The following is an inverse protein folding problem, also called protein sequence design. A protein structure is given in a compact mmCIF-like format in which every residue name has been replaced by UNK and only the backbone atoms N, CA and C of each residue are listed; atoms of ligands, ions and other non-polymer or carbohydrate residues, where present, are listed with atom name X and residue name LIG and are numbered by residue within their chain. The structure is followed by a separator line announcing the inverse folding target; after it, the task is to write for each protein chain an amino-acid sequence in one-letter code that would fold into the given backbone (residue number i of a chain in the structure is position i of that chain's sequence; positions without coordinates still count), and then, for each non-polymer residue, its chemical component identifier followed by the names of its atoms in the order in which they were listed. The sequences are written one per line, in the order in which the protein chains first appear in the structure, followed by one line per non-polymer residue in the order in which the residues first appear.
data_IF_690865807267
#
_entry.id   IF_690865807267
#
_cell.length_a   1.000
_cell.length_b   1.000
_cell.length_c   1.000
_cell.angle_alpha   90.00
_cell.angle_beta   90.00
_cell.angle_gamma   90.00
#
_symmetry.space_group_name_H-M   'P 1'
#
loop_
_entity.id
_entity.type
_entity.pdbx_description
1 polymer ?
#
# COMPACT_ATOMS: atom_id res chain seq x y z
N UNK A 1 -13.84 -15.79 -1.98
CA UNK A 1 -12.76 -14.81 -1.51
C UNK A 1 -13.76 -13.39 -1.65
N UNK A 2 -13.37 -12.20 -1.09
CA UNK A 2 -13.37 -10.87 -0.95
C UNK A 2 -12.44 -10.29 -1.54
N UNK A 3 -12.43 -9.36 -2.11
CA UNK A 3 -10.71 -8.84 -2.44
C UNK A 3 -11.17 -6.89 -1.53
N UNK A 4 -10.52 -6.69 -1.15
CA UNK A 4 -10.60 -5.25 -0.38
C UNK A 4 -9.16 -4.94 -0.26
N UNK A 5 -9.10 -3.30 -1.35
CA UNK A 5 -8.35 -2.15 -1.04
C UNK A 5 -8.33 -2.04 0.11
N UNK A 6 -6.86 -1.62 0.72
CA UNK A 6 -6.68 -0.48 1.72
C UNK A 6 -5.59 0.59 1.64
N UNK A 7 -5.96 1.69 1.65
CA UNK A 7 -5.65 2.55 1.28
C UNK A 7 -5.44 4.29 2.19
N UNK A 8 -4.58 4.92 2.67
CA UNK A 8 -4.96 6.32 2.90
C UNK A 8 -3.21 7.22 2.88
N UNK A 9 -3.72 8.68 3.55
CA UNK A 9 -2.61 9.21 3.04
C UNK A 9 -1.16 8.88 3.97
N UNK A 10 -0.15 9.29 3.50
CA UNK A 10 0.37 9.17 4.71
C UNK A 10 0.42 9.61 6.24
N UNK A 11 1.34 8.34 7.30
CA UNK A 11 0.50 8.87 8.55
C UNK A 11 -0.53 8.87 8.99
N UNK A 12 -1.50 8.17 8.67
CA UNK A 12 -2.98 8.42 8.28
C UNK A 12 -3.33 7.03 9.40
N UNK A 13 -2.43 5.65 9.44
CA UNK A 13 -2.46 4.56 10.18
C UNK A 13 -2.57 3.79 9.64
N UNK A 14 -3.07 3.32 8.56
CA UNK A 14 -2.66 2.43 6.95
C UNK A 14 -2.29 1.19 7.98
N UNK A 15 -0.84 1.04 7.86
CA UNK A 15 -0.33 -0.32 8.53
C UNK A 15 -0.65 -0.65 9.82
N UNK A 16 -1.28 0.10 10.52
CA UNK A 16 -2.20 -0.74 12.27
C UNK A 16 -2.85 -1.06 11.81
N UNK A 17 -4.14 -0.69 10.72
CA UNK A 17 -5.59 -1.18 10.46
C UNK A 17 -5.07 -2.63 9.69
N UNK A 18 -4.17 -2.46 8.94
CA UNK A 18 -3.61 -3.69 7.65
C UNK A 18 -2.86 -4.88 8.74
N UNK A 19 -2.41 -4.64 10.40
CA UNK A 19 -2.04 -5.73 11.43
C UNK A 19 -3.44 -5.85 11.85
N UNK A 20 -4.13 -4.96 12.40
CA UNK A 20 -5.18 -5.68 13.37
C UNK A 20 -6.30 -6.42 12.40
N UNK A 21 -6.09 -6.08 11.02
CA UNK A 21 -7.02 -7.17 10.51
C UNK A 21 -6.10 -8.35 9.66
N UNK A 22 -4.90 -8.79 9.54
CA UNK A 22 -4.32 -9.82 9.77
C UNK A 22 -4.45 -10.45 10.73
N UNK A 23 -4.57 -9.72 12.08
CA UNK A 23 -4.63 -10.94 13.42
C UNK A 23 -6.17 -11.30 12.89
N UNK A 24 -7.02 -10.80 12.51
CA UNK A 24 -8.30 -11.42 12.77
C UNK A 24 -8.39 -12.36 11.37
N UNK A 25 -7.57 -12.69 10.85
CA UNK A 25 -7.43 -13.93 9.56
C UNK A 25 -7.63 -13.25 8.25
N UNK A 26 -7.44 -11.89 8.09
CA UNK A 26 -7.28 -11.50 6.39
C UNK A 26 -6.26 -11.85 6.10
N UNK A 27 -6.25 -12.35 4.69
CA UNK A 27 -4.61 -12.14 3.52
C UNK A 27 -4.26 -10.59 4.00
N UNK A 28 -3.25 -10.37 4.36
CA UNK A 28 -2.81 -9.00 4.32
C UNK A 28 -1.68 -9.14 2.90
N UNK A 29 -1.85 -8.11 2.04
CA UNK A 29 -0.55 -8.11 0.82
C UNK A 29 -0.51 -7.08 0.80
N UNK A 30 0.77 -6.42 1.22
CA UNK A 30 1.21 -5.05 0.82
C UNK A 30 2.08 -4.76 -0.73
N UNK A 31 1.57 -4.04 -1.20
CA UNK A 31 2.02 -3.74 -2.44
C UNK A 31 3.55 -3.55 -2.39
N UNK A 32 4.09 -2.52 -1.56
CA UNK A 32 5.75 -2.07 -1.31
C UNK A 32 6.19 -3.31 -0.61
N UNK A 33 5.65 -4.17 -0.39
CA UNK A 33 6.47 -5.50 -0.37
C UNK A 33 6.75 -6.44 -1.49
N UNK A 34 5.78 -6.68 -2.14
CA UNK A 34 5.16 -6.97 -2.74
C UNK A 34 6.54 -6.36 -4.27
N UNK A 35 6.51 -5.31 -4.40
CA UNK A 35 7.46 -4.35 -5.01
C UNK A 35 8.81 -4.72 -4.96
N UNK A 36 9.41 -5.31 -3.35
CA UNK A 36 10.48 -5.79 -3.74
C UNK A 36 10.92 -6.94 -3.37
N UNK A 37 9.54 -7.76 -3.40
CA UNK A 37 10.03 -9.13 -3.48
C UNK A 37 10.22 -9.58 -5.27
N UNK A 38 9.46 -8.95 -6.13
CA UNK A 38 9.93 -8.95 -7.84
C UNK A 38 10.73 -8.58 -8.28
N UNK A 39 11.90 -7.78 -7.53
CA UNK A 39 12.86 -7.43 -7.91
C UNK A 39 14.08 -7.95 -6.94
N UNK A 40 13.82 -9.06 -6.42
CA UNK A 40 14.64 -9.91 -5.52
C UNK A 40 15.64 -10.56 -6.24
N UNK A 41 16.94 -10.61 -5.83
CA UNK A 41 17.44 -11.34 -6.88
C UNK A 41 17.07 -12.90 -7.02
N UNK A 42 17.35 -13.70 -8.94
CA UNK A 42 16.63 -14.49 -9.28
C UNK A 42 15.25 -14.24 -9.43
N UNK A 43 14.82 -13.35 -9.37
CA UNK A 43 13.20 -13.11 -10.36
C UNK A 43 13.59 -12.32 -11.55
N UNK A 44 12.45 -12.14 -12.32
CA UNK A 44 12.33 -11.74 -13.56
C UNK A 44 12.50 -10.07 -13.61
N UNK A 45 11.75 -10.17 -12.68
CA UNK A 45 11.68 -8.75 -12.55
C UNK A 45 13.08 -7.36 -12.33
N UNK A 46 14.03 -8.84 -11.33
CA UNK A 46 15.28 -8.17 -11.25
C UNK A 46 16.08 -8.40 -12.34
N UNK A 47 16.16 -9.03 -12.90
CA UNK A 47 16.71 -9.28 -14.27
C UNK A 47 16.34 -7.73 -15.50
N UNK A 48 15.28 -7.73 -15.85
CA UNK A 48 14.63 -6.58 -16.27
C UNK A 48 14.77 -5.04 -15.78
N UNK A 49 15.49 -4.43 -14.33
CA UNK A 49 15.41 -3.75 -13.61
C UNK A 49 17.44 -3.78 -13.93
N UNK A 50 17.86 -5.03 -13.86
CA UNK A 50 19.45 -4.80 -14.12
C UNK A 50 19.63 -4.28 -15.88
N UNK A 51 19.15 -4.84 -16.70
CA UNK A 51 19.02 -4.65 -17.69
C UNK A 51 18.87 -3.01 -18.17
N UNK A 52 18.04 -2.48 -17.36
CA UNK A 52 17.55 -0.76 -17.86
C UNK A 52 18.29 -0.25 -17.13
N UNK A 53 18.77 -0.27 -16.05
CA UNK A 53 19.36 0.66 -14.32
C UNK A 53 21.25 -0.45 -14.43
N UNK A 54 21.88 -0.35 -15.22
CA UNK A 54 23.38 -0.89 -15.18
C UNK A 54 23.97 -0.52 -14.25
N UNK A 55 24.30 0.82 -13.94
CA UNK A 55 24.56 1.76 -13.33
C UNK A 55 24.42 1.55 -11.74
N UNK A 56 23.37 0.98 -11.37
CA UNK A 56 23.03 0.63 -9.96
C UNK A 56 22.98 -0.88 -9.65
N UNK A 57 23.75 -1.27 -10.47
CA UNK A 57 24.52 -2.92 -10.13
C UNK A 57 25.51 -2.50 -9.63
N UNK A 58 25.83 -3.86 -8.49
CA UNK A 58 26.73 -3.95 -7.63
C UNK A 58 27.38 -5.84 -7.53
N UNK A 59 28.17 -6.27 -7.99
CA UNK A 59 28.65 -7.32 -7.39
C UNK A 59 27.30 -8.46 -7.80
N UNK A 60 26.69 -8.05 -9.32
CA UNK A 60 25.60 -8.61 -10.09
C UNK A 60 24.30 -8.37 -9.25
N UNK A 61 23.81 -8.04 -8.13
CA UNK A 61 22.61 -7.80 -7.40
C UNK A 61 22.20 -5.94 -7.56
N UNK A 62 20.95 -5.54 -7.43
CA UNK A 62 20.67 -4.03 -7.55
C UNK A 62 20.66 -3.55 -6.25
N UNK A 63 21.52 -2.48 -6.33
CA UNK A 63 22.12 -1.20 -4.84
C UNK A 63 20.80 -1.03 -4.94
N UNK A 64 19.71 -1.28 -4.34
CA UNK A 64 18.69 -0.45 -3.90
C UNK A 64 18.73 0.92 -3.45
N UNK A 65 19.66 1.28 -2.42
CA UNK A 65 19.98 2.80 -2.35
C UNK A 65 20.15 3.58 -3.46
N UNK A 66 20.84 2.97 -4.44
CA UNK A 66 21.41 3.79 -5.74
C UNK A 66 20.38 3.91 -6.61
N UNK A 67 19.26 2.47 -6.70
CA UNK A 67 18.03 2.73 -7.53
C UNK A 67 17.52 3.69 -7.05
N UNK A 68 16.93 3.61 -5.86
CA UNK A 68 16.04 4.09 -5.49
C UNK A 68 16.52 6.48 -5.22
N UNK A 69 17.91 6.16 -5.52
CA UNK A 69 18.16 7.93 -5.73
C UNK A 69 18.07 8.01 -7.00
N UNK A 70 18.06 7.37 -8.26
CA UNK A 70 18.33 7.10 -9.19
C UNK A 70 16.92 7.64 -9.92
N UNK A 71 16.02 7.12 -9.32
CA UNK A 71 13.97 7.29 -9.59
C UNK A 71 14.00 8.48 -8.80
N UNK A 72 14.06 8.60 -7.59
CA UNK A 72 13.88 9.74 -7.06
C UNK A 72 13.93 11.43 -8.10
N UNK A 73 15.39 11.54 -8.61
CA UNK A 73 15.76 12.51 -9.14
C UNK A 73 15.05 12.39 -10.80
N UNK A 74 14.67 11.25 -11.31
CA UNK A 74 14.50 11.32 -12.76
C UNK A 74 13.20 9.97 -13.17
N UNK A 75 12.59 11.77 -13.45
CA UNK A 75 10.85 10.73 -13.80
C UNK A 75 10.53 10.12 -14.53
N UNK A 76 11.43 10.04 -15.38
CA UNK A 76 11.79 9.13 -16.73
C UNK A 76 12.22 7.74 -16.44
N UNK A 77 13.46 7.43 -15.75
CA UNK A 77 13.49 6.60 -15.03
C UNK A 77 12.81 6.16 -13.57
N UNK A 78 11.83 6.43 -12.92
CA UNK A 78 10.83 6.10 -12.10
C UNK A 78 10.14 5.77 -13.26
N UNK A 79 9.47 6.24 -14.56
CA UNK A 79 8.37 5.21 -15.12
C UNK A 79 9.16 3.86 -15.69
N UNK A 80 10.53 3.81 -16.00
CA UNK A 80 10.92 3.13 -16.45
C UNK A 80 10.51 2.12 -15.07
N UNK A 81 10.72 2.02 -14.16
CA UNK A 81 11.30 0.90 -13.08
C UNK A 81 8.89 0.67 -12.98
N UNK A 82 8.78 1.99 -12.93
CA UNK A 82 7.20 1.64 -12.41
C UNK A 82 6.94 0.69 -13.52
N UNK A 83 6.99 0.68 -15.16
CA UNK A 83 6.88 -0.13 -16.49
C UNK A 83 7.30 -1.95 -16.13
N UNK A 84 8.40 -1.85 -15.69
CA UNK A 84 8.88 -3.27 -14.93
C UNK A 84 8.27 -4.13 -13.81
N UNK A 85 7.93 -2.93 -12.71
CA UNK A 85 7.64 -3.56 -11.25
C UNK A 85 6.02 -3.47 -11.09
N UNK A 86 5.39 -3.17 -11.82
CA UNK A 86 3.67 -3.02 -11.60
C UNK A 86 3.39 -4.73 -12.37
N UNK A 87 3.63 -4.70 -13.64
CA UNK A 87 3.51 -5.95 -14.23
C UNK A 87 3.84 -7.38 -13.32
N UNK A 88 4.70 -7.40 -12.61
CA UNK A 88 5.09 -8.27 -12.03
C UNK A 88 4.28 -8.32 -10.37
N UNK A 89 4.22 -6.71 -9.95
CA UNK A 89 3.29 -7.32 -8.69
C UNK A 89 2.13 -7.76 -8.99
N UNK A 90 1.22 -7.02 -10.32
CA UNK A 90 0.07 -7.64 -10.67
C UNK A 90 -0.11 -8.87 -10.36
N UNK A 91 1.24 -9.36 -11.40
CA UNK A 91 1.11 -11.22 -11.68
C UNK A 91 1.08 -12.13 -10.57
N UNK A 92 2.41 -11.77 -9.49
CA UNK A 92 2.63 -11.84 -7.76
C UNK A 92 1.30 -11.93 -7.23
N UNK A 93 0.58 -11.12 -6.94
CA UNK A 93 -0.80 -10.69 -6.33
C UNK A 93 -1.92 -11.75 -6.90
N UNK A 94 -2.07 -11.52 -8.61
CA UNK A 94 -3.07 -12.67 -8.91
C UNK A 94 -2.51 -13.89 -8.64
N UNK A 95 -1.57 -14.33 -8.49
CA UNK A 95 -1.38 -15.98 -7.96
C UNK A 95 -1.79 -16.35 -6.80
N UNK A 96 -1.26 -14.96 -5.88
CA UNK A 96 -2.28 -15.10 -3.93
C UNK A 96 -3.90 -15.15 -4.48
N UNK A 97 -4.40 -14.37 -5.23
CA UNK A 97 -5.73 -14.70 -5.04
C UNK A 97 -6.08 -15.85 -5.96
N UNK A 98 -5.63 -16.17 -6.69
CA UNK A 98 -5.67 -17.95 -7.71
C UNK A 98 -5.95 -18.74 -6.40
N UNK A 99 -4.91 -18.37 -5.33
CA UNK A 99 -4.45 -19.76 -4.73
C UNK A 99 -5.53 -19.73 -3.58
N UNK A 100 -6.80 -18.62 -3.40
CA UNK A 100 -7.27 -18.24 -2.52
C UNK A 100 -8.94 -18.23 -3.21
N UNK A 101 -9.18 -18.50 -4.67
CA UNK A 101 -10.29 -18.22 -4.99
C UNK A 101 -11.48 -19.36 -4.94
N UNK A 102 -11.39 -20.79 -4.52
CA UNK A 102 -12.36 -21.06 -3.84
C UNK A 102 -12.67 -21.62 -2.47
N UNK A 103 -11.77 -20.30 -1.68
CA UNK A 103 -12.08 -19.96 -0.03
C UNK A 103 -12.77 -18.76 0.22
N UNK A 104 -13.12 -18.59 1.60
CA UNK A 104 -14.03 -17.78 2.12
C UNK A 104 -13.00 -16.96 2.71
N UNK A 105 -11.74 -16.64 1.78
CA UNK A 105 -11.02 -15.36 2.25
C UNK A 105 -10.83 -14.14 2.36
N UNK A 106 -10.78 -13.08 3.27
CA UNK A 106 -10.75 -11.64 2.91
C UNK A 106 -9.38 -11.38 3.18
N UNK A 107 -8.66 -10.92 1.01
CA UNK A 107 -7.16 -10.48 0.87
C UNK A 107 -7.81 -9.45 1.04
N UNK A 108 -6.65 -8.27 1.63
CA UNK A 108 -6.48 -7.33 1.63
C UNK A 108 -5.14 -6.86 1.37
N UNK A 109 -5.23 -6.02 -0.05
CA UNK A 109 -4.30 -5.08 -0.44
C UNK A 109 -4.11 -3.96 -0.41
N UNK A 110 -2.95 -3.79 0.33
CA UNK A 110 -2.82 -2.26 1.27
C UNK A 110 -1.78 -1.73 -0.21
N UNK A 111 -2.01 -0.56 -0.71
CA UNK A 111 -1.16 0.66 -1.71
C UNK A 111 -1.57 1.95 -0.72
N UNK A 112 -0.22 2.57 -0.33
CA UNK A 112 -0.50 3.98 -0.64
C UNK A 112 -1.16 4.94 -1.56
N UNK A 113 -1.08 4.60 -3.07
CA UNK A 113 -1.60 5.11 -4.05
C UNK A 113 -2.81 4.33 -4.95
N UNK A 114 -3.81 3.71 -3.67
CA UNK A 114 -4.44 3.12 -5.11
C UNK A 114 -5.86 3.71 -5.74
N UNK A 115 -6.31 5.29 -5.25
CA UNK A 115 -6.97 6.01 -5.71
C UNK A 115 -6.43 6.65 -6.72
N UNK A 116 -4.78 7.23 -6.30
CA UNK A 116 -4.43 8.30 -7.88
C UNK A 116 -4.05 7.68 -8.69
N UNK A 117 -4.00 6.26 -8.50
CA UNK A 117 -3.59 5.48 -9.52
C UNK A 117 -4.65 4.42 -10.44
N UNK A 118 -6.03 4.94 -9.63
CA UNK A 118 -7.21 4.07 -10.00
C UNK A 118 -7.66 3.05 -10.00
N UNK A 119 -6.53 2.51 -9.63
CA UNK A 119 -6.28 0.89 -9.12
C UNK A 119 -7.71 0.39 -8.17
N UNK A 120 -8.42 1.44 -7.36
CA UNK A 120 -9.49 1.22 -6.46
C UNK A 120 -10.63 0.80 -6.73
N UNK A 121 -10.87 0.66 -8.29
CA UNK A 121 -12.19 -0.05 -9.10
C UNK A 121 -11.83 -1.54 -9.17
N UNK A 122 -10.84 -1.60 -8.48
CA UNK A 122 -10.20 -3.73 -9.02
C UNK A 122 -10.31 -3.97 -7.86
N UNK A 123 -11.41 -3.41 -6.75
CA UNK A 123 -11.90 -3.82 -5.56
C UNK A 123 -12.73 -4.39 -5.15
N UNK A 124 -13.87 -4.98 -4.90
CA UNK A 124 -15.49 -4.95 -4.15
C UNK A 124 -15.42 -4.13 -3.06
N UNK A 125 -14.11 -3.47 -1.91
CA UNK A 125 -14.70 -3.27 -1.15
C UNK A 125 -13.31 -2.05 -0.99
N UNK A 126 -13.57 -1.04 -0.61
CA UNK A 126 -12.44 0.07 -0.78
C UNK A 126 -12.58 0.98 0.87
N UNK A 127 -11.28 -0.18 1.38
CA UNK A 127 -11.40 0.26 3.16
C UNK A 127 -10.16 2.04 2.52
N UNK A 128 -10.56 3.01 2.94
CA UNK A 128 -9.74 4.20 3.35
C UNK A 128 -9.40 4.73 4.71
N UNK A 129 -8.31 4.84 5.13
CA UNK A 129 -7.58 5.02 6.63
C UNK A 129 -7.59 6.59 6.44
N UNK A 130 -8.28 7.31 7.23
CA UNK A 130 -7.96 8.90 7.60
C UNK A 130 -7.44 9.26 9.04
N UNK A 131 -6.90 10.04 9.07
CA UNK A 131 -6.60 11.11 10.37
C UNK A 131 -6.60 12.57 10.17
N UNK A 132 -6.69 13.53 11.13
CA UNK A 132 -6.38 14.92 11.05
C UNK A 132 -5.09 15.33 10.73
N UNK A 133 -4.95 16.55 9.87
CA UNK A 133 -3.32 16.81 9.07
C UNK A 133 -2.43 16.93 10.31
N UNK A 134 -2.42 17.60 11.73
CA UNK A 134 -2.12 17.77 13.16
C UNK A 134 -1.84 16.59 13.85
N UNK A 135 -2.66 15.35 13.41
CA UNK A 135 -2.25 13.80 13.71
C UNK A 135 -1.03 13.33 13.24
N UNK A 136 -1.56 13.44 11.66
CA UNK A 136 -0.61 12.79 10.34
C UNK A 136 0.70 13.50 10.76
N UNK A 137 0.96 14.94 11.05
CA UNK A 137 2.46 15.08 11.15
C UNK A 137 3.00 14.98 12.40
N UNK A 138 2.22 14.94 13.72
CA UNK A 138 2.48 14.43 14.77
C UNK A 138 3.28 12.85 14.35
N UNK A 139 2.62 12.12 14.19
CA UNK A 139 3.11 10.94 13.52
C UNK A 139 4.52 10.78 12.82
N UNK A 140 4.32 11.92 12.01
CA UNK A 140 5.60 11.85 10.74
C UNK A 140 7.00 12.31 11.66
N UNK A 141 6.64 13.32 12.22
CA UNK A 141 7.80 14.02 13.17
C UNK A 141 8.47 13.15 14.27
N UNK A 142 7.33 12.63 14.78
CA UNK A 142 7.74 11.94 16.39
C UNK A 142 8.96 10.33 15.86
N UNK A 143 7.39 9.84 14.75
CA UNK A 143 7.85 8.17 14.30
C UNK A 143 9.13 8.36 13.49
N UNK A 144 8.93 8.73 12.61
CA UNK A 144 10.27 9.11 10.86
C UNK A 144 11.23 10.17 11.45
N UNK A 145 10.78 11.10 12.27
CA UNK A 145 11.97 12.04 12.20
C UNK A 145 11.88 13.20 11.13
N UNK A 146 11.21 13.16 10.64
CA UNK A 146 10.77 14.48 9.89
C UNK A 146 10.64 15.59 9.86
N UNK A 147 10.90 16.22 9.21
CA UNK A 147 10.80 18.15 9.94
C UNK A 147 9.42 18.50 9.48
N UNK A 148 8.54 19.00 10.38
CA UNK A 148 6.92 19.57 10.02
C UNK A 148 6.96 19.84 8.10
N UNK A 149 7.76 20.74 8.26
CA UNK A 149 7.91 21.15 6.31
C UNK A 149 7.41 20.01 5.26
N UNK A 150 8.91 19.01 5.59
CA UNK A 150 8.65 17.92 5.07
C UNK A 150 7.29 16.87 5.13
N UNK A 151 6.74 16.82 6.26
CA UNK A 151 5.26 15.82 6.24
C UNK A 151 4.51 16.67 5.13
N UNK A 152 4.12 18.27 5.59
CA UNK A 152 3.31 18.53 5.27
C UNK A 152 3.67 18.64 3.49
N UNK A 153 4.71 18.77 3.29
CA UNK A 153 4.78 18.80 1.61
C UNK A 153 4.41 17.75 0.94
N UNK A 154 4.56 16.08 1.89
CA UNK A 154 4.80 14.94 1.90
C UNK A 154 2.67 14.48 1.65
N UNK A 155 2.33 15.47 2.83
CA UNK A 155 0.64 15.55 2.82
C UNK A 155 0.24 15.99 1.35
N UNK A 156 1.19 17.13 1.45
CA UNK A 156 0.24 17.82 -0.13
C UNK A 156 0.44 17.19 -1.47
N UNK A 157 1.66 16.18 -1.38
CA UNK A 157 1.75 15.77 -3.12
C UNK A 157 0.70 14.54 -2.83
N UNK A 158 0.01 14.04 -2.30
CA UNK A 158 -0.86 13.04 -2.17
C UNK A 158 -2.28 13.60 -2.74
N UNK A 159 -3.26 12.82 -3.01
CA UNK A 159 -4.68 12.93 -3.31
C UNK A 159 -5.20 13.33 -1.66
N UNK A 160 -6.06 14.21 -2.14
CA UNK A 160 -6.78 14.92 -0.28
C UNK A 160 -7.99 13.68 -0.32
N UNK A 161 -8.09 13.98 1.39
CA UNK A 161 -8.74 13.07 2.18
C UNK A 161 -10.59 13.08 1.52
N UNK A 162 -10.62 14.43 0.84
CA UNK A 162 -11.83 14.30 0.12
C UNK A 162 -11.94 13.45 -1.14
N UNK A 163 -10.90 13.60 -1.76
CA UNK A 163 -10.91 12.31 -3.18
C UNK A 163 -10.96 10.85 -2.42
N UNK A 164 -9.89 10.65 -1.93
CA UNK A 164 -10.23 9.49 -1.04
C UNK A 164 -11.27 8.66 -0.55
N UNK A 165 -12.31 9.61 -0.11
CA UNK A 165 -13.28 9.36 0.41
C UNK A 165 -14.71 8.85 -0.51
N UNK A 166 -14.48 9.71 -1.78
CA UNK A 166 -15.20 9.41 -3.02
C UNK A 166 -14.64 8.03 -3.59
N UNK A 167 -14.03 7.93 -3.03
CA UNK A 167 -13.77 6.21 -3.75
C UNK A 167 -14.08 5.48 -2.74
N UNK A 168 -13.90 5.64 -1.57
CA UNK A 168 -13.90 4.58 -0.44
C UNK A 168 -15.63 4.01 -0.18
N UNK A 169 -15.78 2.66 0.14
CA UNK A 169 -17.19 1.87 0.58
C UNK A 169 -16.65 2.16 1.78
N UNK A 170 -15.62 2.39 3.09
CA UNK A 170 -15.43 2.37 4.30
C UNK A 170 -14.61 3.29 4.81
N UNK A 171 -14.64 4.63 5.54
CA UNK A 171 -14.05 5.49 5.90
C UNK A 171 -13.50 4.79 7.34
N UNK A 172 -12.34 4.60 7.72
CA UNK A 172 -11.84 4.64 9.43
C UNK A 172 -11.20 5.68 9.57
N UNK A 173 -11.79 6.77 10.54
CA UNK A 173 -11.09 7.69 11.21
C UNK A 173 -10.11 7.18 12.41
N UNK A 174 -8.97 7.63 12.34
CA UNK A 174 -7.61 7.12 12.98
C UNK A 174 -7.49 8.03 13.79
N UNK A 175 -8.41 9.03 14.62
CA UNK A 175 -7.39 10.29 15.45
C UNK A 175 -7.80 10.02 17.18
N UNK A 176 -8.22 8.99 17.68
CA UNK A 176 -8.92 8.30 18.55
C UNK A 176 -7.43 7.42 19.19
N UNK A 177 -8.01 6.66 20.17
CA UNK A 177 -7.37 6.07 20.84
C UNK A 177 -6.89 4.70 20.30
N UNK A 178 -5.85 4.14 20.24
CA UNK A 178 -5.81 2.66 19.86
C UNK A 178 -6.96 1.77 20.22
N UNK A 179 -7.98 1.87 21.18
CA UNK A 179 -8.75 0.66 21.79
C UNK A 179 -9.95 0.79 20.93
N UNK A 180 -10.16 2.51 20.25
CA UNK A 180 -11.17 2.62 19.39
C UNK A 180 -10.97 2.59 18.20
N UNK A 181 -9.58 2.30 17.69
CA UNK A 181 -9.55 2.23 16.22
C UNK A 181 -9.85 0.31 16.19
N UNK A 182 -9.34 -0.62 17.04
CA UNK A 182 -9.77 -1.37 17.25
C UNK A 182 -10.98 -1.96 17.16
N UNK A 183 -11.95 -1.18 18.14
CA UNK A 183 -13.62 -1.20 17.81
C UNK A 183 -14.23 -1.21 16.35
N UNK A 184 -13.52 -0.45 15.70
CA UNK A 184 -13.85 0.16 14.43
C UNK A 184 -13.27 -0.82 13.32
N UNK A 185 -12.32 -1.19 13.21
CA UNK A 185 -11.74 -2.16 12.52
C UNK A 185 -12.57 -3.91 13.15
N UNK A 186 -13.16 -4.02 14.20
CA UNK A 186 -13.52 -5.06 14.42
C UNK A 186 -15.24 -4.95 13.53
N UNK A 187 -15.98 -3.82 13.84
CA UNK A 187 -17.11 -3.72 12.85
C UNK A 187 -16.81 -4.09 11.44
N UNK A 188 -15.87 -3.12 10.99
CA UNK A 188 -15.78 -3.62 9.41
C UNK A 188 -15.11 -5.03 8.88
N UNK A 189 -14.59 -5.32 10.43
CA UNK A 189 -14.32 -6.99 9.97
C UNK A 189 -15.53 -8.05 9.52
N UNK A 190 -16.37 -7.76 10.64
CA UNK A 190 -17.89 -8.52 10.96
C UNK A 190 -18.94 -8.19 9.76
N UNK A 191 -18.55 -6.91 8.80
CA UNK A 191 -19.01 -6.65 7.58
C UNK A 191 -18.37 -7.41 6.51
N UNK A 192 -17.25 -7.18 6.62
CA UNK A 192 -16.25 -8.01 5.26
C UNK A 192 -16.81 -9.29 5.38
N UNK A 193 -16.54 -10.15 6.37
CA UNK A 193 -17.26 -11.56 6.85
C UNK A 193 -18.31 -11.80 6.38
N UNK A 194 -19.50 -11.44 6.51
CA UNK A 194 -20.49 -11.13 5.81
C UNK A 194 -20.75 -11.25 4.85
N UNK A 195 -20.00 -10.39 3.45
CA UNK A 195 -20.14 -10.15 2.54
C UNK A 195 -19.18 -11.38 1.57
N UNK A 196 -18.56 -11.91 2.26
CA UNK A 196 -18.15 -13.40 2.34
C UNK A 196 -19.04 -14.81 2.24
N UNK A 197 -19.98 -14.89 3.25
CA UNK A 197 -20.70 -15.39 3.56
C UNK A 197 -22.02 -15.84 3.23
N UNK A 198 -22.26 -14.91 1.88
CA UNK A 198 -23.67 -14.49 1.07
C UNK A 198 -23.11 -14.14 -0.48
#
# INVERSE_FOLDING_TARGET
MLLVGLTGGIGSGKSTVAAMLAARGAVVVDADDLAREVIAPGTPGAAAVRERFPDVVRGGDIDRPALAARVFDDAGARRDLEAIVHPEVRRRFGEVCAALTASDAVVVFVAPLLVETGAAAGFEVVIVVTAEEATRIGRLTEARGMSEAQARARIAAQATDAERAAAAHVVLTNDGSMEELAARVERVWDDLRRRVAG
#
